data_IF_674930186217
#
_entry.id   IF_674930186217
#
_cell.length_a   1.000
_cell.length_b   1.000
_cell.length_c   1.000
_cell.angle_alpha   90.00
_cell.angle_beta   90.00
_cell.angle_gamma   90.00
#
_symmetry.space_group_name_H-M   'P 1'
#
loop_
_entity.id
_entity.type
_entity.pdbx_description
1 polymer ?
#
# COMPACT_ATOMS: atom_id res chain seq x y z
N UNK A 1 2.34 -14.79 18.87
CA UNK A 1 3.41 -13.55 19.19
C UNK A 1 2.15 -12.23 19.72
N UNK A 2 3.02 -11.40 19.95
CA UNK A 2 1.88 -10.00 20.37
C UNK A 2 2.46 -9.06 20.09
N UNK A 3 3.17 -8.45 18.93
CA UNK A 3 3.39 -7.30 18.50
C UNK A 3 2.90 -6.10 18.30
N UNK A 4 3.42 -5.13 18.55
CA UNK A 4 3.14 -3.85 19.09
C UNK A 4 2.77 -2.72 17.64
N UNK A 5 3.74 -3.36 16.80
CA UNK A 5 3.82 -3.20 14.93
C UNK A 5 4.07 -3.94 13.95
N UNK A 6 4.12 -4.55 13.02
CA UNK A 6 4.58 -5.19 11.74
C UNK A 6 5.75 -4.48 10.78
N UNK A 7 6.54 -4.82 10.59
CA UNK A 7 7.47 -4.24 9.28
C UNK A 7 8.03 -5.64 8.57
N UNK A 8 7.31 -5.36 7.44
CA UNK A 8 7.11 -5.92 6.14
C UNK A 8 8.79 -5.90 5.13
N UNK A 9 9.38 -6.44 5.07
CA UNK A 9 10.86 -6.22 4.49
C UNK A 9 10.73 -5.37 2.94
N UNK A 10 9.63 -6.52 2.57
CA UNK A 10 9.26 -6.32 0.61
C UNK A 10 8.13 -6.82 0.77
N UNK A 11 6.95 -6.69 -0.14
CA UNK A 11 5.90 -7.14 -0.52
C UNK A 11 6.17 -7.81 -2.28
N UNK A 12 5.52 -8.78 -2.51
CA UNK A 12 6.25 -8.99 -3.91
C UNK A 12 4.62 -9.64 -4.69
N UNK A 13 4.45 -10.52 -3.77
CA UNK A 13 3.08 -11.46 -4.63
C UNK A 13 1.73 -11.45 -3.25
N UNK A 14 1.42 -12.55 -3.41
CA UNK A 14 -0.03 -12.91 -2.42
C UNK A 14 0.26 -12.65 -1.54
N UNK A 15 1.61 -12.73 -0.41
CA UNK A 15 1.68 -12.17 0.92
C UNK A 15 1.44 -10.66 1.23
N UNK A 16 1.09 -10.15 0.02
CA UNK A 16 0.35 -9.17 0.69
C UNK A 16 -0.98 -8.92 1.07
N UNK A 17 -1.48 -9.93 0.62
CA UNK A 17 -2.83 -10.43 1.32
C UNK A 17 -3.15 -10.49 2.92
N UNK A 18 -1.85 -11.19 3.12
CA UNK A 18 -1.44 -11.42 5.16
C UNK A 18 -1.00 -9.98 5.31
N UNK A 19 -0.34 -9.30 4.52
CA UNK A 19 -0.09 -7.78 5.33
C UNK A 19 -1.42 -7.11 5.33
N UNK A 20 -2.57 -7.07 4.77
CA UNK A 20 -3.50 -6.36 4.46
C UNK A 20 -4.75 -6.71 5.35
N UNK A 21 -4.73 -8.28 5.78
CA UNK A 21 -5.45 -8.37 6.63
C UNK A 21 -4.77 -7.92 8.04
N UNK A 22 -3.68 -8.11 8.53
CA UNK A 22 -3.06 -7.60 9.54
C UNK A 22 -3.17 -6.15 10.15
N UNK A 23 -2.97 -5.41 9.33
CA UNK A 23 -3.23 -4.10 8.79
C UNK A 23 -4.73 -3.48 9.54
N UNK A 24 -5.79 -4.48 8.64
CA UNK A 24 -7.21 -4.50 8.59
C UNK A 24 -7.62 -4.47 10.44
N UNK A 25 -6.88 -5.79 10.63
CA UNK A 25 -7.14 -6.08 12.02
C UNK A 25 -7.04 -5.15 13.52
N UNK A 26 -6.13 -4.27 12.79
CA UNK A 26 -5.66 -2.71 13.96
C UNK A 26 -4.53 -2.67 14.48
N UNK A 27 -3.57 -3.47 13.42
CA UNK A 27 -2.18 -3.74 13.65
C UNK A 27 -1.43 -2.60 13.07
N UNK A 28 -0.89 -1.84 13.92
CA UNK A 28 -0.03 -1.20 12.44
C UNK A 28 1.25 -1.77 12.02
N UNK A 29 1.54 -0.76 10.62
CA UNK A 29 2.86 -1.56 10.15
C UNK A 29 3.15 -0.60 8.77
N UNK A 30 3.66 -1.10 8.25
CA UNK A 30 4.58 -0.67 7.13
C UNK A 30 5.29 -2.03 6.24
N UNK A 31 5.44 -1.41 5.39
CA UNK A 31 6.35 -2.55 3.68
C UNK A 31 7.07 -1.50 3.23
N UNK A 32 7.85 -2.11 2.25
CA UNK A 32 8.54 -1.65 1.22
C UNK A 32 7.68 -2.61 -0.40
N UNK A 33 7.34 -1.76 -1.44
CA UNK A 33 6.90 -2.45 -2.51
C UNK A 33 7.91 -1.96 -3.94
N UNK A 34 7.87 -2.41 -4.58
CA UNK A 34 8.41 -1.61 -6.00
C UNK A 34 7.45 -1.02 -6.52
N UNK A 35 7.01 -0.30 -7.01
CA UNK A 35 6.48 0.55 -7.92
C UNK A 35 6.85 1.94 -8.81
N UNK A 36 6.52 2.66 -9.77
CA UNK A 36 7.04 3.87 -10.17
C UNK A 36 6.57 5.17 -10.16
N UNK A 37 5.64 5.18 -8.80
CA UNK A 37 4.54 6.12 -8.15
C UNK A 37 3.91 5.67 -6.97
N UNK A 38 3.80 6.34 -6.05
CA UNK A 38 2.74 6.39 -5.14
C UNK A 38 1.66 6.02 -5.87
N UNK A 39 0.48 6.38 -6.74
CA UNK A 39 -0.56 5.88 -6.84
C UNK A 39 -0.23 4.07 -7.53
N UNK A 40 1.34 3.49 -8.50
CA UNK A 40 1.57 2.66 -8.79
C UNK A 40 1.59 1.19 -7.53
N UNK A 41 2.02 1.81 -6.48
CA UNK A 41 2.11 1.38 -5.07
C UNK A 41 0.66 0.77 -4.68
N UNK A 42 -0.07 1.82 -4.60
CA UNK A 42 -1.60 1.24 -4.24
C UNK A 42 -2.65 0.50 -5.37
N UNK A 43 -2.19 0.79 -6.65
CA UNK A 43 -3.06 -0.19 -7.80
C UNK A 43 -2.10 -1.60 -7.48
N UNK A 44 -0.64 -2.04 -6.88
CA UNK A 44 -0.47 -2.90 -6.92
C UNK A 44 -0.82 -3.56 -5.51
N UNK A 45 -1.09 -2.79 -4.40
CA UNK A 45 -1.48 -3.26 -3.00
C UNK A 45 -3.00 -4.25 -3.73
N UNK A 46 -3.63 -2.98 -4.55
CA UNK A 46 -5.17 -3.54 -5.24
C UNK A 46 -5.09 -5.03 -5.66
N UNK A 47 -4.08 -5.37 -5.95
CA UNK A 47 -4.12 -6.34 -7.68
C UNK A 47 -3.55 -7.70 -6.74
N UNK A 48 -2.37 -7.49 -5.95
CA UNK A 48 -1.46 -8.62 -5.25
C UNK A 48 -2.39 -9.22 -4.35
N UNK A 49 -2.93 -9.01 -3.88
CA UNK A 49 -3.84 -9.66 -2.66
C UNK A 49 -4.77 -10.60 -3.14
N UNK A 50 -5.44 -10.16 -4.63
CA UNK A 50 -6.32 -10.77 -5.83
C UNK A 50 -5.50 -12.24 -5.86
N UNK A 51 -4.13 -12.56 -5.99
CA UNK A 51 -3.07 -13.50 -5.92
C UNK A 51 -3.41 -15.13 -5.08
N UNK A 52 -4.41 -14.28 -3.78
CA UNK A 52 -4.04 -15.40 -2.19
C UNK A 52 -5.26 -16.20 -2.54
N UNK A 53 -6.04 -15.98 -3.47
CA UNK A 53 -7.55 -16.82 -4.20
C UNK A 53 -8.75 -16.26 -4.58
N UNK A 54 -9.59 -17.24 -5.29
CA UNK A 54 -10.74 -16.97 -6.29
C UNK A 54 -11.33 -16.14 -5.58
N UNK A 55 -11.56 -16.44 -4.20
CA UNK A 55 -12.54 -15.64 -3.03
C UNK A 55 -12.11 -14.17 -2.79
N UNK A 56 -10.76 -13.91 -2.91
CA UNK A 56 -10.46 -12.41 -2.63
C UNK A 56 -11.15 -11.57 -3.43
N UNK A 57 -11.86 -10.54 -3.05
CA UNK A 57 -12.45 -9.57 -4.43
C UNK A 57 -11.79 -8.24 -4.28
N UNK A 58 -11.72 -7.28 -5.71
CA UNK A 58 -11.59 -6.27 -5.31
C UNK A 58 -12.45 -5.49 -4.71
N UNK A 59 -13.63 -5.77 -4.40
CA UNK A 59 -14.74 -5.29 -4.14
C UNK A 59 -14.61 -5.32 -1.97
N UNK A 60 -13.17 -6.15 -1.62
CA UNK A 60 -13.35 -6.57 -0.65
C UNK A 60 -11.63 -5.40 -0.40
N UNK A 61 -10.92 -5.78 -1.36
CA UNK A 61 -9.58 -5.21 -1.36
C UNK A 61 -9.65 -3.55 -1.22
N UNK A 62 -10.02 -2.92 -2.06
CA UNK A 62 -10.04 -1.53 -2.55
C UNK A 62 -10.45 -0.86 -1.31
N UNK A 63 -11.80 -0.89 -0.73
CA UNK A 63 -12.08 -0.06 0.55
C UNK A 63 -10.99 -0.37 1.33
N UNK A 64 -10.71 -1.35 1.78
CA UNK A 64 -9.57 -2.38 3.15
C UNK A 64 -8.23 -0.97 2.51
N UNK A 65 -7.51 -1.17 1.35
CA UNK A 65 -6.46 -0.83 0.74
C UNK A 65 -6.62 1.06 0.96
N UNK A 66 -7.57 1.80 1.04
CA UNK A 66 -8.01 3.05 0.91
C UNK A 66 -7.81 3.68 2.61
N UNK A 67 -8.53 2.31 3.22
CA UNK A 67 -8.95 2.86 4.59
C UNK A 67 -7.86 2.58 5.50
N UNK A 68 -6.79 1.54 4.97
CA UNK A 68 -5.47 0.99 5.86
C UNK A 68 -4.42 1.48 5.80
N UNK A 69 -4.07 1.91 4.56
CA UNK A 69 -2.78 2.75 4.37
C UNK A 69 -3.07 4.41 3.98
N UNK A 70 -1.93 5.24 4.95
CA UNK A 70 -2.07 6.05 5.74
C UNK A 70 -1.10 6.95 4.59
N UNK A 71 0.01 6.71 4.19
CA UNK A 71 1.33 7.49 3.31
C UNK A 71 1.77 6.18 2.37
N UNK A 72 2.17 7.18 1.44
CA UNK A 72 3.12 6.13 0.66
C UNK A 72 4.56 7.49 0.56
N UNK A 73 5.58 6.67 0.53
CA UNK A 73 7.03 7.32 0.28
C UNK A 73 7.42 7.04 -0.34
N UNK A 74 7.27 7.52 -1.52
CA UNK A 74 7.90 7.15 -2.93
C UNK A 74 9.46 7.69 -3.18
N UNK A 75 10.51 6.39 -3.00
CA UNK A 75 11.59 7.06 -3.62
C UNK A 75 12.06 6.31 -4.62
N UNK A 76 12.81 7.23 -5.72
CA UNK A 76 13.46 7.41 -6.44
C UNK A 76 15.37 7.08 -6.59
N UNK A 77 15.99 6.36 -7.40
CA UNK A 77 17.25 6.48 -7.53
C UNK A 77 17.99 7.39 -8.80
N UNK A 78 18.15 8.61 -8.63
CA UNK A 78 18.95 9.56 -9.52
C UNK A 78 19.91 8.74 -10.77
N UNK A 79 20.09 9.60 -11.73
CA UNK A 79 20.92 8.74 -12.47
C UNK A 79 22.49 8.97 -12.02
N UNK A 80 22.94 9.73 -11.26
CA UNK A 80 23.56 9.84 -10.44
C UNK A 80 24.02 8.81 -8.94
N UNK A 81 23.22 8.07 -9.11
CA UNK A 81 23.24 6.79 -7.84
C UNK A 81 22.50 7.30 -6.88
N UNK A 82 22.30 8.53 -6.47
CA UNK A 82 21.60 8.61 -5.04
C UNK A 82 20.06 8.70 -5.29
N UNK A 83 19.82 8.16 -3.72
CA UNK A 83 18.75 7.94 -3.40
C UNK A 83 17.80 9.52 -3.11
N UNK A 84 16.35 9.70 -3.79
CA UNK A 84 16.38 10.60 -3.53
C UNK A 84 14.38 10.35 -3.15
N UNK A 85 13.80 10.79 -2.27
CA UNK A 85 11.78 11.11 -1.93
C UNK A 85 11.25 11.65 -2.88
N UNK A 86 10.92 11.34 -4.33
CA UNK A 86 9.70 12.20 -5.24
C UNK A 86 9.04 12.45 -4.88
N UNK A 87 8.29 11.88 -4.17
CA UNK A 87 6.44 12.30 -3.37
C UNK A 87 6.58 11.59 -2.33
N UNK A 88 5.50 12.18 -1.25
CA UNK A 88 4.81 11.91 -0.12
C UNK A 88 3.23 11.97 -0.22
N UNK A 89 2.74 11.12 -0.65
CA UNK A 89 1.11 11.02 -0.92
C UNK A 89 0.10 10.78 0.14
N UNK A 90 -0.88 10.97 0.11
CA UNK A 90 -1.63 10.06 1.35
C UNK A 90 -2.83 10.14 0.82
N UNK A 91 -3.29 8.55 1.52
CA UNK A 91 -3.81 8.12 0.56
C UNK A 91 -5.56 7.73 1.59
N UNK A 92 -6.86 7.78 0.89
CA UNK A 92 -8.10 7.65 1.54
C UNK A 92 -9.34 7.07 0.82
N UNK A 93 -9.51 6.17 1.16
CA UNK A 93 -11.02 5.78 0.60
C UNK A 93 -12.19 6.78 0.83
N UNK A 94 -12.64 7.16 -1.08
CA UNK A 94 -13.40 8.24 -1.43
C UNK A 94 -15.07 7.07 -1.62
N UNK A 95 -16.00 7.15 -0.03
CA UNK A 95 -17.22 6.78 -0.60
C UNK A 95 -18.08 6.57 -1.51
N UNK A 96 -18.01 7.91 -1.86
CA UNK A 96 -19.06 8.38 -2.60
C UNK A 96 -19.24 8.11 -4.29
N UNK A 97 -17.38 7.88 -4.85
CA UNK A 97 -16.93 7.23 -5.70
C UNK A 97 -16.63 5.87 -5.83
N UNK A 98 -16.63 5.57 -4.68
CA UNK A 98 -15.86 4.45 -4.54
C UNK A 98 -14.59 3.87 -5.19
N UNK A 99 -13.38 4.82 -5.06
CA UNK A 99 -12.49 5.14 -5.48
C UNK A 99 -11.16 5.25 -4.25
N UNK A 100 -9.79 4.88 -4.61
CA UNK A 100 -8.73 4.86 -3.41
C UNK A 100 -8.60 6.73 -3.99
N UNK A 101 -8.07 7.74 -3.24
CA UNK A 101 -8.13 8.87 -3.76
C UNK A 101 -6.54 8.53 -3.36
N UNK A 102 -5.00 9.39 -3.68
CA UNK A 102 -4.06 9.52 -3.40
C UNK A 102 -3.49 11.16 -3.89
N UNK A 103 -3.14 11.46 -2.90
CA UNK A 103 -2.80 12.81 -2.93
C UNK A 103 -1.79 13.22 -2.51
N UNK A 104 -0.94 14.20 -3.48
CA UNK A 104 0.96 14.46 -3.25
C UNK A 104 0.71 15.25 -2.18
N UNK A 105 1.15 15.41 -0.68
CA UNK A 105 1.17 16.01 0.49
C UNK A 105 2.73 16.33 0.34
N UNK A 106 3.81 15.91 -0.01
CA UNK A 106 4.65 16.60 0.19
C UNK A 106 5.71 16.38 -1.31
N UNK A 107 7.11 16.86 -1.48
CA UNK A 107 7.66 16.19 -2.41
C UNK A 107 9.38 16.51 -1.45
#
# INVERSE_FOLDING_TARGET
MRPARIVVGEVRQAESFDLLIALNSGLPGLCTIHANSASDAIAKLCTLPLLAGSNITSAFVNPTVGSCIDLVVHCRMLPTGERVIEEIASVSWNQSTSTIDVVAVAK
#
